data_IF_071236478787
#
_entry.id   IF_071236478787
#
_cell.length_a   1.000
_cell.length_b   1.000
_cell.length_c   1.000
_cell.angle_alpha   90.00
_cell.angle_beta   90.00
_cell.angle_gamma   90.00
#
_symmetry.space_group_name_H-M   'P 1'
#
loop_
_entity.id
_entity.type
_entity.pdbx_description
1 polymer ?
#
# COMPACT_ATOMS: atom_id res chain seq x y z
N UNK A 1 28.40 -21.76 -5.54
CA UNK A 1 27.49 -20.08 -4.78
C UNK A 1 26.52 -20.46 -4.52
N UNK A 2 25.96 -19.93 -3.48
CA UNK A 2 24.84 -19.47 -3.02
C UNK A 2 24.25 -17.96 -3.30
N UNK A 3 22.92 -18.07 -3.95
CA UNK A 3 21.92 -17.00 -3.81
C UNK A 3 22.57 -16.33 -6.06
N UNK A 4 22.19 -15.50 -6.11
CA UNK A 4 22.47 -15.08 -7.34
C UNK A 4 23.19 -14.27 -7.42
N UNK A 5 24.35 -13.85 -8.55
CA UNK A 5 25.44 -13.22 -9.08
C UNK A 5 26.48 -13.77 -10.09
N UNK A 6 27.17 -13.43 -10.44
CA UNK A 6 28.53 -13.69 -11.11
C UNK A 6 29.82 -13.34 -10.43
N UNK A 7 30.83 -13.70 -10.47
CA UNK A 7 31.99 -13.51 -10.49
C UNK A 7 32.98 -12.48 -11.81
N UNK A 8 33.53 -11.71 -11.51
CA UNK A 8 34.82 -11.27 -12.60
C UNK A 8 36.25 -11.74 -11.25
N UNK A 9 36.65 -12.52 -12.20
CA UNK A 9 37.73 -13.07 -11.99
C UNK A 9 39.10 -12.26 -12.72
N UNK A 10 40.26 -11.76 -12.59
CA UNK A 10 41.46 -11.36 -13.08
C UNK A 10 42.07 -12.54 -13.21
N UNK A 11 43.21 -12.75 -14.15
CA UNK A 11 44.43 -13.57 -14.11
C UNK A 11 45.16 -12.84 -15.27
N UNK A 12 46.50 -12.74 -15.20
CA UNK A 12 47.91 -12.50 -16.00
C UNK A 12 46.79 -10.99 -17.35
N UNK A 13 46.21 -10.04 -16.34
CA UNK A 13 45.56 -8.99 -17.02
C UNK A 13 44.49 -9.94 -18.00
N UNK A 14 44.23 -10.73 -18.31
CA UNK A 14 42.86 -11.39 -18.69
C UNK A 14 41.75 -10.95 -17.45
N UNK A 15 40.43 -10.36 -17.95
CA UNK A 15 39.24 -10.27 -16.96
C UNK A 15 38.18 -10.86 -17.43
N UNK A 16 37.48 -11.86 -16.79
CA UNK A 16 36.40 -12.76 -17.41
C UNK A 16 35.65 -12.70 -16.34
N UNK A 17 34.20 -12.94 -16.33
CA UNK A 17 33.32 -13.08 -15.98
C UNK A 17 32.62 -14.70 -15.82
N UNK A 18 32.63 -15.39 -14.28
CA UNK A 18 32.70 -16.63 -14.66
C UNK A 18 31.35 -16.64 -13.44
N UNK A 19 30.61 -18.03 -14.16
CA UNK A 19 29.04 -18.48 -13.46
C UNK A 19 29.13 -19.29 -12.56
N UNK A 20 28.61 -20.18 -11.32
CA UNK A 20 28.51 -21.70 -10.86
C UNK A 20 27.95 -22.55 -12.15
N UNK A 21 28.37 -24.15 -11.85
CA UNK A 21 29.61 -24.06 -11.58
C UNK A 21 30.89 -23.79 -12.81
N UNK A 22 32.19 -23.54 -12.24
CA UNK A 22 33.10 -23.08 -12.83
C UNK A 22 34.54 -23.51 -12.55
N UNK A 23 35.36 -24.06 -13.37
CA UNK A 23 36.72 -24.28 -12.91
C UNK A 23 37.35 -24.02 -14.16
N UNK A 24 39.08 -23.99 -13.07
CA UNK A 24 40.08 -23.15 -14.35
C UNK A 24 41.37 -23.56 -14.14
N UNK A 25 42.09 -24.03 -15.05
CA UNK A 25 43.78 -24.03 -14.52
C UNK A 25 44.36 -23.12 -14.15
N UNK A 26 45.46 -22.72 -12.78
CA UNK A 26 46.11 -21.50 -12.63
C UNK A 26 47.51 -22.38 -12.53
N UNK A 27 48.31 -21.21 -12.46
CA UNK A 27 49.83 -21.71 -12.49
C UNK A 27 49.89 -21.77 -10.93
N UNK A 28 50.72 -22.72 -10.14
CA UNK A 28 50.81 -22.55 -8.91
C UNK A 28 51.45 -21.23 -8.45
N UNK A 29 51.12 -20.85 -7.01
CA UNK A 29 51.81 -19.80 -6.47
C UNK A 29 51.26 -18.19 -7.42
N UNK A 30 50.67 -18.35 -8.35
CA UNK A 30 49.77 -17.55 -9.26
C UNK A 30 48.66 -16.52 -8.68
N UNK A 31 48.19 -15.32 -8.48
CA UNK A 31 47.29 -14.55 -8.02
C UNK A 31 46.62 -14.10 -8.78
N UNK A 32 45.69 -14.35 -8.07
CA UNK A 32 43.89 -14.03 -9.26
C UNK A 32 43.26 -12.96 -8.42
N UNK A 33 42.84 -12.05 -8.75
CA UNK A 33 41.96 -10.92 -8.19
C UNK A 33 40.16 -11.47 -8.36
N UNK A 34 39.59 -11.95 -7.51
CA UNK A 34 38.42 -12.14 -7.45
C UNK A 34 37.31 -10.77 -6.82
N UNK A 35 36.02 -10.49 -7.59
CA UNK A 35 35.31 -9.81 -7.47
C UNK A 35 33.80 -9.97 -7.63
N UNK A 36 33.22 -10.06 -6.84
CA UNK A 36 31.71 -10.59 -6.54
C UNK A 36 30.99 -9.22 -6.95
N UNK A 37 30.01 -9.54 -7.93
CA UNK A 37 29.42 -9.11 -8.80
C UNK A 37 27.92 -9.92 -8.68
N UNK A 38 26.88 -9.05 -7.11
CA UNK A 38 25.86 -9.68 -7.00
C UNK A 38 24.98 -9.51 -8.06
N UNK A 39 23.41 -10.25 -8.55
CA UNK A 39 23.02 -9.81 -9.35
C UNK A 39 21.90 -8.72 -8.65
N UNK A 40 20.82 -8.42 -9.63
CA UNK A 40 19.85 -6.64 -9.10
C UNK A 40 19.13 -7.92 -7.78
N UNK A 41 19.00 -6.87 -6.87
CA UNK A 41 18.04 -7.28 -5.61
C UNK A 41 19.25 -8.19 -4.88
N UNK A 42 20.28 -8.81 -4.72
CA UNK A 42 21.06 -9.11 -4.01
C UNK A 42 22.35 -8.38 -3.44
N UNK A 43 22.65 -9.07 -2.32
CA UNK A 43 23.86 -8.34 -1.45
C UNK A 43 24.75 -9.44 -1.63
N UNK A 44 26.23 -9.01 -1.50
CA UNK A 44 27.07 -9.84 -1.58
C UNK A 44 27.57 -9.95 0.07
N UNK A 45 27.56 -11.27 0.77
CA UNK A 45 27.84 -11.82 2.15
C UNK A 45 29.07 -12.10 2.35
N UNK A 46 30.02 -12.89 1.59
CA UNK A 46 31.39 -13.79 1.85
C UNK A 46 31.82 -14.49 0.45
N UNK A 47 32.76 -14.67 1.08
CA UNK A 47 33.84 -15.46 0.45
C UNK A 47 34.04 -16.64 1.23
N UNK A 48 33.58 -18.32 1.06
CA UNK A 48 33.80 -19.00 2.11
C UNK A 48 34.47 -20.68 1.23
N UNK A 49 34.70 -21.38 1.77
CA UNK A 49 35.94 -22.73 1.88
C UNK A 49 37.05 -22.49 1.74
N UNK A 50 37.75 -22.56 1.28
CA UNK A 50 39.69 -22.52 0.93
C UNK A 50 39.74 -21.01 0.80
N UNK A 51 38.81 -20.26 0.63
CA UNK A 51 38.99 -18.68 1.18
C UNK A 51 37.82 -17.88 1.52
N UNK A 52 38.42 -17.68 3.09
CA UNK A 52 37.16 -16.84 3.87
C UNK A 52 37.33 -15.55 3.81
N UNK A 53 36.41 -14.65 3.02
CA UNK A 53 36.50 -12.96 2.78
C UNK A 53 35.33 -12.50 3.04
N UNK A 54 35.06 -10.88 3.59
CA UNK A 54 33.94 -10.13 3.70
C UNK A 54 34.41 -8.63 2.93
N UNK A 55 35.01 -8.98 2.50
CA UNK A 55 35.06 -8.07 1.18
C UNK A 55 35.12 -8.44 -0.44
N UNK A 56 34.46 -7.45 -1.22
CA UNK A 56 33.33 -8.32 -2.18
C UNK A 56 34.75 -7.98 -3.41
N UNK A 57 36.12 -8.13 -3.04
CA UNK A 57 37.18 -7.95 -3.66
C UNK A 57 38.47 -8.07 -3.26
N UNK A 58 38.80 -8.93 -3.52
CA UNK A 58 40.29 -9.90 -2.93
C UNK A 58 41.07 -10.16 -4.51
N UNK A 59 42.07 -9.39 -3.78
CA UNK A 59 43.81 -10.72 -4.36
C UNK A 59 44.31 -11.75 -3.45
N UNK A 60 43.94 -13.07 -4.40
CA UNK A 60 44.41 -14.22 -3.76
C UNK A 60 45.04 -14.83 -4.52
N UNK A 61 46.18 -15.98 -3.79
CA UNK A 61 47.00 -16.69 -4.46
C UNK A 61 46.59 -17.95 -4.17
N UNK A 62 47.00 -18.80 -5.60
CA UNK A 62 46.49 -19.91 -5.96
C UNK A 62 47.60 -21.14 -5.54
N UNK A 63 47.47 -21.80 -4.36
CA UNK A 63 48.69 -22.35 -4.16
C UNK A 63 48.50 -23.97 -4.14
N UNK A 64 47.44 -24.44 -4.56
CA UNK A 64 47.04 -25.85 -5.10
C UNK A 64 45.47 -25.73 -5.28
N UNK A 65 45.12 -27.11 -5.49
CA UNK A 65 43.41 -27.50 -5.86
C UNK A 65 42.93 -26.51 -4.96
N UNK A 66 41.75 -25.71 -5.25
CA UNK A 66 40.90 -25.09 -4.56
C UNK A 66 39.19 -24.75 -4.37
N UNK A 67 38.40 -25.07 -3.87
CA UNK A 67 37.15 -24.65 -4.14
C UNK A 67 36.89 -23.41 -3.37
N UNK A 68 36.56 -22.20 -4.41
CA UNK A 68 36.08 -20.81 -3.33
C UNK A 68 34.86 -21.12 -3.78
N UNK A 69 33.89 -20.34 -2.49
CA UNK A 69 32.56 -20.16 -2.96
C UNK A 69 32.28 -18.82 -2.70
N UNK A 70 31.36 -18.08 -3.66
CA UNK A 70 30.70 -16.64 -3.24
C UNK A 70 29.15 -16.92 -2.75
N UNK A 71 29.04 -15.93 -2.05
CA UNK A 71 27.61 -16.26 -0.85
C UNK A 71 26.87 -14.71 -1.22
N UNK A 72 25.79 -14.79 -1.72
CA UNK A 72 25.25 -13.56 -2.30
C UNK A 72 23.98 -14.22 -1.29
N UNK A 73 22.89 -13.30 -0.72
CA UNK A 73 21.89 -13.35 0.23
C UNK A 73 20.48 -11.98 -0.68
N UNK A 74 19.80 -12.43 -0.85
CA UNK A 74 18.27 -11.65 -1.21
C UNK A 74 17.85 -9.99 -0.29
N UNK A 75 18.20 -9.30 -0.87
CA UNK A 75 17.51 -8.10 -0.04
C UNK A 75 16.25 -7.97 0.67
N UNK A 76 16.35 -8.03 1.87
CA UNK A 76 15.51 -7.72 2.34
C UNK A 76 14.90 -6.63 2.67
N UNK A 77 13.13 -6.40 2.79
CA UNK A 77 12.23 -5.47 3.29
C UNK A 77 11.73 -5.44 4.39
N UNK A 78 11.25 -4.43 5.04
CA UNK A 78 10.27 -4.88 6.03
C UNK A 78 8.85 -4.61 6.02
N UNK A 79 8.51 -5.43 7.18
CA UNK A 79 6.56 -5.09 6.81
C UNK A 79 6.35 -4.76 8.44
N UNK A 80 5.96 -3.58 8.55
CA UNK A 80 5.40 -2.83 9.36
C UNK A 80 4.24 -3.07 9.57
N UNK A 81 3.45 -3.65 11.18
CA UNK A 81 2.31 -4.02 11.38
C UNK A 81 1.56 -3.59 12.44
N UNK A 82 0.67 -2.19 12.48
CA UNK A 82 0.07 -1.17 13.08
C UNK A 82 -0.89 -1.67 13.94
N UNK A 83 -1.79 -1.30 14.91
CA UNK A 83 -2.55 -1.73 15.66
C UNK A 83 -2.36 -2.12 17.07
N UNK A 84 -3.45 -2.44 18.55
CA UNK A 84 -3.50 -2.81 19.48
C UNK A 84 -3.33 -4.80 19.38
N UNK A 85 -4.47 -5.18 18.46
CA UNK A 85 -5.17 -6.08 18.60
C UNK A 85 -3.62 -7.49 17.74
N UNK A 86 -3.14 -8.89 18.58
CA UNK A 86 -2.56 -9.64 17.88
C UNK A 86 -3.35 -10.24 16.76
N UNK A 87 -1.96 -10.63 16.07
CA UNK A 87 -2.41 -11.48 14.76
C UNK A 87 -1.46 -12.41 14.34
N UNK A 88 -1.60 -13.14 13.25
CA UNK A 88 -1.06 -14.46 13.00
C UNK A 88 0.14 -13.71 11.89
N UNK A 89 1.29 -14.01 12.14
CA UNK A 89 1.97 -13.85 10.66
C UNK A 89 2.94 -14.54 10.28
N UNK A 90 2.45 -15.67 9.12
CA UNK A 90 2.80 -17.19 8.91
C UNK A 90 2.88 -17.75 9.67
N UNK A 91 1.34 -17.54 10.45
CA UNK A 91 0.71 -19.25 11.35
C UNK A 91 1.21 -18.66 12.74
N UNK A 92 2.05 -17.78 13.05
CA UNK A 92 3.10 -17.42 14.06
C UNK A 92 2.06 -16.27 14.72
N UNK A 93 1.87 -15.96 15.85
CA UNK A 93 0.96 -14.94 16.58
C UNK A 93 2.06 -13.88 17.03
N UNK A 94 1.41 -13.09 17.13
CA UNK A 94 2.39 -11.85 16.94
C UNK A 94 1.66 -10.79 17.61
N UNK A 95 2.25 -10.24 18.94
CA UNK A 95 1.96 -8.72 19.21
C UNK A 95 1.97 -7.59 18.37
N UNK A 96 1.06 -6.93 18.89
CA UNK A 96 1.27 -5.12 18.03
C UNK A 96 1.76 -4.47 18.46
N UNK A 97 2.10 -3.00 17.82
CA UNK A 97 2.78 -2.94 16.98
C UNK A 97 4.16 -3.34 16.63
N UNK A 98 4.41 -4.27 15.40
CA UNK A 98 5.94 -5.08 15.56
C UNK A 98 6.33 -4.49 13.98
N UNK A 99 7.60 -4.34 13.41
CA UNK A 99 8.13 -4.60 12.18
C UNK A 99 9.04 -5.71 12.07
N UNK A 100 8.98 -6.24 10.82
CA UNK A 100 9.58 -7.70 10.99
C UNK A 100 10.33 -7.90 9.05
N UNK A 101 11.71 -7.83 8.90
CA UNK A 101 12.26 -8.55 8.19
C UNK A 101 11.91 -9.94 7.04
N UNK A 102 11.63 -9.37 5.69
CA UNK A 102 11.36 -10.07 5.13
C UNK A 102 12.01 -10.53 3.30
N UNK A 103 12.50 -11.23 3.23
CA UNK A 103 12.98 -11.32 1.58
C UNK A 103 12.21 -10.55 0.71
N UNK A 104 13.32 -10.04 -0.34
CA UNK A 104 12.48 -9.30 -1.44
C UNK A 104 11.37 -10.45 -2.39
N UNK A 105 10.30 -9.68 -2.81
CA UNK A 105 9.16 -10.69 -3.36
C UNK A 105 9.04 -12.38 -2.38
N UNK A 106 9.34 -12.65 -1.64
CA UNK A 106 8.38 -13.21 -0.46
C UNK A 106 7.00 -12.73 -0.28
N UNK A 107 6.46 -13.97 0.12
CA UNK A 107 4.86 -13.41 0.05
C UNK A 107 4.77 -13.77 2.06
N UNK A 108 3.83 -13.03 2.70
CA UNK A 108 4.05 -13.10 3.65
C UNK A 108 2.09 -13.39 4.02
N UNK A 109 1.62 -14.18 4.71
CA UNK A 109 0.59 -14.68 5.11
C UNK A 109 0.25 -13.79 6.61
N UNK A 110 -1.23 -13.16 6.57
CA UNK A 110 -1.78 -12.38 7.80
C UNK A 110 -2.85 -13.24 7.90
N UNK A 111 -2.65 -13.14 9.38
CA UNK A 111 -4.64 -14.04 9.80
C UNK A 111 -4.80 -13.09 11.05
N UNK A 112 -6.47 -12.67 10.75
CA UNK A 112 -6.48 -12.14 12.28
C UNK A 112 -6.92 -13.51 13.31
N UNK A 113 -6.81 -12.53 14.46
CA UNK A 113 -7.14 -13.59 15.77
C UNK A 113 -8.48 -13.74 15.98
N UNK A 114 -8.49 -12.42 16.14
CA UNK A 114 -10.38 -12.11 16.63
C UNK A 114 -11.10 -10.74 15.76
N UNK A 115 -12.29 -11.55 15.35
CA UNK A 115 -12.92 -11.25 14.02
C UNK A 115 -13.56 -10.71 14.34
N UNK A 116 -14.57 -11.06 15.53
CA UNK A 116 -15.96 -10.62 15.79
C UNK A 116 -16.01 -9.21 15.31
N UNK A 117 -15.24 -8.18 15.50
CA UNK A 117 -15.24 -6.76 15.73
C UNK A 117 -14.07 -6.57 13.91
N UNK A 118 -13.38 -6.93 13.15
CA UNK A 118 -12.66 -6.94 12.20
C UNK A 118 -13.41 -6.22 11.00
N UNK A 119 -12.91 -5.16 10.38
CA UNK A 119 -14.15 -4.46 9.43
C UNK A 119 -12.91 -5.00 8.65
N UNK A 120 -11.44 -4.40 7.70
CA UNK A 120 -11.11 -4.28 6.87
C UNK A 120 -9.28 -4.26 6.84
N UNK A 121 -8.26 -4.12 6.45
CA UNK A 121 -7.62 -4.25 6.51
C UNK A 121 -6.70 -2.42 5.82
N UNK A 122 -5.96 -1.93 6.42
CA UNK A 122 -5.64 -0.75 5.59
C UNK A 122 -4.09 -0.06 5.40
N UNK A 123 -3.83 0.52 5.02
CA UNK A 123 -2.48 0.91 4.54
C UNK A 123 -1.79 0.31 2.90
N UNK A 124 -0.24 -0.23 3.27
CA UNK A 124 0.00 -0.46 1.73
C UNK A 124 -0.31 -1.77 1.43
N UNK A 125 -1.84 -2.22 0.98
CA UNK A 125 -2.67 -3.15 0.97
C UNK A 125 -3.83 -2.88 0.07
N UNK A 126 -4.20 -3.93 -1.14
CA UNK A 126 -5.02 -3.61 -1.76
C UNK A 126 -6.64 -3.92 -0.71
N UNK A 127 -7.69 -3.13 -1.01
CA UNK A 127 -8.49 -3.36 0.19
C UNK A 127 -9.31 -4.13 0.28
N UNK A 128 -9.02 -5.27 1.04
CA UNK A 128 -9.50 -6.52 1.65
C UNK A 128 -9.81 -6.33 2.77
N UNK A 129 -11.36 -7.12 3.34
CA UNK A 129 -11.74 -7.40 4.01
C UNK A 129 -11.89 -8.92 4.44
N UNK A 130 -11.54 -9.75 3.88
CA UNK A 130 -11.13 -11.46 4.18
C UNK A 130 -10.31 -10.98 5.55
N UNK A 131 -10.78 -12.38 6.41
CA UNK A 131 -9.59 -12.27 7.91
C UNK A 131 -8.48 -12.93 7.08
N UNK A 132 -7.94 -13.01 6.47
CA UNK A 132 -6.75 -13.68 5.62
C UNK A 132 -6.43 -12.63 4.71
N UNK A 133 -4.78 -12.00 4.63
CA UNK A 133 -4.22 -11.22 3.67
C UNK A 133 -2.93 -11.89 3.09
N UNK A 134 -2.23 -12.31 2.09
CA UNK A 134 -1.25 -12.45 1.41
C UNK A 134 -0.70 -10.91 0.84
N UNK A 135 0.56 -10.85 1.41
CA UNK A 135 1.27 -9.68 0.99
C UNK A 135 2.61 -10.15 0.23
N UNK A 136 2.42 -9.44 -0.85
CA UNK A 136 3.67 -9.66 -1.95
C UNK A 136 4.91 -8.37 -0.92
N UNK A 137 5.94 -8.92 -0.59
CA UNK A 137 7.31 -7.99 0.00
C UNK A 137 8.05 -7.56 -1.14
N UNK A 138 7.95 -6.47 -1.76
CA UNK A 138 8.31 -5.89 -3.17
C UNK A 138 8.97 -4.91 -2.60
N UNK A 139 8.55 -4.10 -1.32
CA UNK A 139 9.24 -2.82 -0.94
C UNK A 139 8.54 -2.53 0.56
N UNK A 140 9.00 -1.77 1.18
CA UNK A 140 8.66 -1.88 2.60
C UNK A 140 7.18 -1.17 2.80
N UNK A 141 6.94 -1.90 3.53
CA UNK A 141 5.18 -1.77 3.81
C UNK A 141 4.48 -1.77 5.08
N UNK A 142 3.79 -0.67 5.16
CA UNK A 142 3.00 -0.56 6.54
C UNK A 142 1.32 -1.21 6.21
N UNK A 143 0.90 -1.89 7.35
CA UNK A 143 -0.60 -2.23 7.38
C UNK A 143 -1.15 -2.41 8.51
N UNK A 144 -2.42 -1.99 8.61
CA UNK A 144 -3.16 -2.03 10.15
C UNK A 144 -4.57 -2.65 9.78
N UNK A 145 -5.24 -3.82 10.33
CA UNK A 145 -6.01 -4.38 10.77
C UNK A 145 -7.22 -3.23 11.44
N UNK A 146 -8.16 -2.92 10.13
CA UNK A 146 -9.10 -2.43 11.06
C UNK A 146 -10.32 -3.30 11.90
N UNK A 147 -10.68 -2.09 13.25
CA UNK A 147 -11.91 -2.42 14.02
C UNK A 147 -12.72 -1.78 14.35
N UNK A 148 -13.81 -2.57 14.62
CA UNK A 148 -15.20 -1.76 15.07
C UNK A 148 -14.39 -1.06 16.19
N UNK A 149 -14.62 0.13 16.80
CA UNK A 149 -14.41 0.60 18.07
C UNK A 149 -15.27 2.14 17.99
N UNK A 150 -14.87 3.12 18.72
CA UNK A 150 -15.67 4.38 19.10
C UNK A 150 -14.57 5.13 17.94
N UNK A 151 -13.14 4.77 17.71
CA UNK A 151 -12.11 6.27 17.08
C UNK A 151 -11.94 5.16 15.54
N UNK A 152 -12.60 4.09 14.92
CA UNK A 152 -12.35 3.42 13.81
C UNK A 152 -13.52 2.99 13.30
N UNK A 153 -13.49 3.06 12.14
CA UNK A 153 -14.57 3.45 11.17
C UNK A 153 -14.02 3.34 9.38
N UNK A 154 -15.16 2.52 8.95
CA UNK A 154 -14.72 2.99 6.71
C UNK A 154 -16.03 2.93 6.65
N UNK A 155 -16.64 4.14 5.68
CA UNK A 155 -17.92 4.21 4.72
C UNK A 155 -17.24 4.21 3.30
N UNK A 156 -18.16 3.19 2.71
CA UNK A 156 -18.28 3.53 1.28
C UNK A 156 -19.46 5.03 0.79
N UNK A 157 -18.81 6.04 0.32
CA UNK A 157 -19.98 6.92 -0.03
C UNK A 157 -19.52 6.12 -2.09
N UNK A 158 -20.85 6.03 -2.35
CA UNK A 158 -21.20 5.64 -3.42
C UNK A 158 -22.29 6.51 -5.06
N UNK A 159 -21.67 7.30 -5.33
CA UNK A 159 -22.51 7.96 -6.37
C UNK A 159 -22.66 7.06 -7.38
N UNK A 160 -24.59 7.14 -7.60
CA UNK A 160 -24.90 6.39 -8.90
C UNK A 160 -25.69 7.61 -9.67
N UNK A 161 -25.54 6.95 -10.95
CA UNK A 161 -26.36 7.63 -12.23
C UNK A 161 -26.67 7.62 -13.22
N UNK A 162 -28.22 7.49 -13.60
CA UNK A 162 -28.64 6.63 -14.70
C UNK A 162 -29.01 7.76 -15.62
N UNK A 163 -28.31 7.86 -17.15
CA UNK A 163 -28.64 9.07 -17.95
C UNK A 163 -28.29 7.76 -19.36
N UNK A 164 -29.58 8.15 -20.06
CA UNK A 164 -29.94 7.56 -21.95
C UNK A 164 -29.42 6.23 -21.87
N UNK A 165 -29.81 5.96 -20.58
CA UNK A 165 -29.73 4.24 -21.26
C UNK A 165 -28.19 3.47 -20.03
N UNK A 166 -27.37 4.36 -19.77
CA UNK A 166 -26.21 4.32 -19.56
C UNK A 166 -26.31 4.19 -17.95
N UNK A 167 -25.78 3.34 -16.86
CA UNK A 167 -25.11 3.44 -15.81
C UNK A 167 -24.36 3.59 -15.63
N UNK A 168 -23.66 4.82 -14.72
CA UNK A 168 -22.32 5.20 -13.81
C UNK A 168 -22.27 4.63 -12.36
N UNK A 169 -21.89 4.32 -12.18
CA UNK A 169 -21.46 4.24 -10.51
C UNK A 169 -19.62 4.24 -9.89
N UNK A 170 -19.37 4.97 -9.15
CA UNK A 170 -18.22 5.89 -7.98
C UNK A 170 -18.28 5.44 -6.99
N UNK A 171 -17.08 5.62 -6.44
CA UNK A 171 -17.12 5.16 -5.04
C UNK A 171 -15.66 5.64 -4.43
N UNK A 172 -16.28 6.18 -3.39
CA UNK A 172 -15.29 6.95 -2.45
C UNK A 172 -14.77 6.17 -1.18
N UNK A 173 -13.87 5.76 -0.39
CA UNK A 173 -13.88 5.27 1.02
C UNK A 173 -13.21 6.35 1.79
N UNK A 174 -14.14 7.05 2.97
CA UNK A 174 -14.26 7.85 3.89
C UNK A 174 -13.69 6.75 5.29
N UNK A 175 -12.81 7.34 6.30
CA UNK A 175 -12.85 6.84 7.88
C UNK A 175 -12.01 6.98 8.33
N UNK A 176 -11.57 6.16 9.80
CA UNK A 176 -10.58 6.83 10.43
C UNK A 176 -9.88 5.06 10.88
N UNK A 177 -8.31 5.38 10.97
CA UNK A 177 -7.65 3.96 11.29
C UNK A 177 -6.59 4.35 12.15
N UNK A 178 -6.12 3.30 12.58
CA UNK A 178 -4.74 3.52 13.63
C UNK A 178 -3.88 4.05 12.93
N UNK A 179 -3.32 3.99 11.41
CA UNK A 179 -2.78 4.68 10.74
C UNK A 179 -3.64 5.24 9.04
N UNK A 180 -2.89 6.63 9.38
CA UNK A 180 -2.82 6.87 7.63
C UNK A 180 -3.43 5.81 6.64
N UNK A 181 -4.68 6.37 5.52
CA UNK A 181 -4.63 4.74 3.97
C UNK A 181 -4.89 6.17 2.97
N UNK A 182 -3.89 6.47 1.72
CA UNK A 182 -4.39 7.30 0.92
C UNK A 182 -4.36 6.33 -0.16
N UNK A 183 -5.33 6.37 -1.27
CA UNK A 183 -5.07 5.88 -2.43
C UNK A 183 -5.60 6.70 -3.57
N UNK A 184 -4.44 6.95 -4.14
CA UNK A 184 -5.04 7.45 -5.44
C UNK A 184 -6.12 7.23 -6.23
N UNK A 185 -7.25 8.28 -6.96
CA UNK A 185 -8.09 7.79 -7.76
C UNK A 185 -7.50 6.96 -9.30
N UNK A 186 -8.35 5.98 -9.72
CA UNK A 186 -7.95 5.71 -10.71
C UNK A 186 -8.47 6.31 -11.73
N UNK A 187 -8.03 6.92 -13.19
CA UNK A 187 -8.41 7.77 -13.79
C UNK A 187 -9.54 7.06 -15.21
N UNK A 188 -9.31 5.71 -15.15
CA UNK A 188 -9.80 4.84 -16.33
C UNK A 188 -11.10 4.99 -16.79
N UNK A 189 -12.14 5.58 -16.00
CA UNK A 189 -13.32 6.11 -16.00
C UNK A 189 -13.16 7.59 -15.74
N UNK A 190 -13.15 8.81 -16.95
CA UNK A 190 -13.18 10.00 -16.60
C UNK A 190 -14.18 10.92 -17.14
N UNK A 191 -15.59 9.92 -17.45
CA UNK A 191 -16.26 10.06 -18.46
C UNK A 191 -17.79 9.39 -17.62
N UNK A 192 -18.18 9.48 -16.40
CA UNK A 192 -19.61 9.46 -16.04
C UNK A 192 -19.48 9.64 -14.33
N UNK A 193 -20.78 10.53 -13.85
CA UNK A 193 -20.64 10.45 -12.46
C UNK A 193 -19.20 10.02 -10.97
N UNK A 194 -18.30 10.96 -11.69
CA UNK A 194 -17.01 10.86 -10.83
C UNK A 194 -17.04 11.27 -9.78
N UNK A 195 -16.28 10.52 -8.86
CA UNK A 195 -16.40 10.97 -7.23
C UNK A 195 -15.19 10.95 -6.97
N UNK A 196 -14.02 11.92 -6.11
CA UNK A 196 -12.75 11.77 -5.26
C UNK A 196 -12.63 12.62 -4.38
N UNK A 197 -12.02 11.96 -3.63
CA UNK A 197 -11.63 12.96 -2.12
C UNK A 197 -10.01 14.32 -2.53
N UNK A 198 -10.57 15.07 -1.99
CA UNK A 198 -9.26 16.61 -2.30
C UNK A 198 -9.12 16.35 -0.90
N UNK A 199 -7.63 16.22 -1.12
CA UNK A 199 -6.52 16.58 0.24
C UNK A 199 -5.79 17.85 -0.05
N UNK A 200 -5.91 18.71 0.67
CA UNK A 200 -5.55 20.23 -0.04
C UNK A 200 -4.03 20.62 -0.01
N UNK A 201 -3.46 19.49 0.75
CA UNK A 201 -1.80 19.69 0.67
C UNK A 201 -1.78 18.55 -0.35
N UNK A 202 -1.68 17.63 -1.18
CA UNK A 202 -2.05 16.67 -1.69
C UNK A 202 -2.37 17.09 -3.41
N UNK A 203 -1.37 17.16 -4.30
CA UNK A 203 -2.01 17.30 -5.83
C UNK A 203 -3.04 16.43 -6.52
N UNK A 204 -3.07 15.44 -6.24
CA UNK A 204 -3.30 14.48 -6.92
C UNK A 204 -4.95 13.82 -5.69
N UNK A 205 -5.59 13.54 -6.88
CA UNK A 205 -7.28 13.34 -6.56
C UNK A 205 -7.26 11.88 -5.86
N UNK A 206 -8.16 11.25 -5.14
CA UNK A 206 -7.70 10.51 -4.13
C UNK A 206 -9.21 9.52 -4.37
N UNK A 207 -9.39 7.91 -4.34
CA UNK A 207 -10.32 7.26 -4.08
C UNK A 207 -10.75 6.73 -2.43
N UNK A 208 -9.46 6.61 -1.63
CA UNK A 208 -9.49 6.35 -0.36
C UNK A 208 -8.73 7.57 0.75
N UNK A 209 -9.39 7.64 1.74
CA UNK A 209 -9.01 8.11 2.63
C UNK A 209 -9.34 8.03 4.08
N UNK A 210 -8.43 6.99 4.81
CA UNK A 210 -8.59 6.68 6.03
C UNK A 210 -7.71 7.45 6.59
N UNK A 211 -8.21 8.93 7.73
CA UNK A 211 -7.50 9.50 8.18
C UNK A 211 -6.85 8.72 9.81
N UNK A 212 -5.55 9.04 10.07
CA UNK A 212 -5.26 9.00 11.49
C UNK A 212 -6.04 9.11 12.48
N UNK A 213 -6.62 8.13 13.30
CA UNK A 213 -7.64 8.19 14.62
C UNK A 213 -6.98 8.83 15.60
N UNK A 214 -6.37 10.25 15.48
CA UNK A 214 -5.62 11.33 16.47
C UNK A 214 -6.13 12.57 16.81
N UNK A 215 -7.33 12.62 16.38
CA UNK A 215 -8.11 14.27 16.45
C UNK A 215 -9.15 13.77 16.40
N UNK A 216 -10.12 14.79 17.57
CA UNK A 216 -11.62 15.18 17.47
C UNK A 216 -12.35 15.54 16.05
N UNK A 217 -11.48 16.00 15.34
CA UNK A 217 -12.69 16.61 14.05
C UNK A 217 -12.07 16.28 13.01
N UNK A 218 -12.63 15.32 12.11
CA UNK A 218 -12.28 14.80 11.05
C UNK A 218 -13.37 15.88 9.65
N UNK A 219 -12.12 15.53 8.88
CA UNK A 219 -12.79 16.50 7.81
C UNK A 219 -12.62 15.68 6.30
N UNK A 220 -12.81 15.46 5.59
CA UNK A 220 -13.25 15.30 3.86
C UNK A 220 -14.08 15.90 2.90
N UNK A 221 -12.92 16.33 2.24
CA UNK A 221 -13.75 17.32 0.97
C UNK A 221 -13.83 16.36 0.06
N UNK A 222 -14.99 16.14 -0.64
CA UNK A 222 -15.46 15.58 -1.79
C UNK A 222 -15.73 15.91 -3.28
N UNK A 223 -15.14 15.84 -4.08
CA UNK A 223 -15.74 16.02 -5.33
C UNK A 223 -16.58 15.39 -6.05
N UNK A 224 -17.97 15.71 -6.37
CA UNK A 224 -18.77 15.37 -7.54
C UNK A 224 -18.86 16.38 -8.87
N UNK A 225 -18.44 15.16 -9.74
CA UNK A 225 -18.71 16.14 -10.77
C UNK A 225 -20.60 14.98 -11.83
N UNK A 226 -21.20 15.72 -11.64
CA UNK A 226 -22.23 15.13 -12.50
C UNK A 226 -22.45 14.75 -13.74
N UNK A 227 -21.19 14.99 -14.29
CA UNK A 227 -20.89 14.79 -16.41
C UNK A 227 -21.12 13.82 -15.96
N UNK A 228 -22.25 13.29 -17.40
CA UNK A 228 -22.47 12.02 -18.22
C UNK A 228 -21.29 11.42 -18.80
N UNK A 229 -21.25 10.55 -19.84
CA UNK A 229 -20.61 10.52 -20.85
C UNK A 229 -21.17 10.96 -22.13
N UNK A 230 -22.48 11.02 -22.32
CA UNK A 230 -23.29 12.15 -23.82
C UNK A 230 -22.83 12.94 -23.90
N UNK A 231 -22.77 13.33 -24.79
CA UNK A 231 -22.55 14.70 -25.98
C UNK A 231 -23.59 15.67 -25.60
N UNK A 232 -24.85 15.22 -24.43
CA UNK A 232 -25.66 16.17 -24.67
C UNK A 232 -25.03 16.91 -23.51
N UNK A 233 -25.62 18.27 -23.95
CA UNK A 233 -25.66 19.52 -22.56
C UNK A 233 -26.40 19.54 -21.80
N UNK A 234 -26.76 18.57 -21.33
CA UNK A 234 -27.71 18.63 -20.10
C UNK A 234 -27.33 18.45 -18.72
N UNK A 235 -28.19 18.40 -17.78
CA UNK A 235 -27.70 18.71 -16.47
C UNK A 235 -28.35 17.47 -16.06
N UNK A 236 -27.04 16.49 -15.38
CA UNK A 236 -27.53 15.45 -15.21
C UNK A 236 -27.53 15.13 -13.57
N UNK A 237 -27.97 13.69 -12.74
CA UNK A 237 -27.71 14.20 -11.36
C UNK A 237 -27.36 12.45 -10.70
N UNK A 238 -26.61 12.74 -9.79
CA UNK A 238 -25.55 11.68 -9.26
C UNK A 238 -26.58 11.44 -7.90
N UNK A 239 -27.23 10.54 -7.60
CA UNK A 239 -27.54 9.94 -6.25
C UNK A 239 -26.21 10.05 -5.77
N UNK A 240 -25.60 10.33 -4.76
CA UNK A 240 -24.89 9.67 -3.78
C UNK A 240 -25.37 8.95 -2.43
N UNK A 241 -24.81 7.75 -2.21
CA UNK A 241 -25.67 7.31 -1.24
C UNK A 241 -24.68 6.81 -0.36
N UNK A 242 -25.13 6.38 0.95
CA UNK A 242 -23.99 5.58 2.09
C UNK A 242 -25.09 4.68 3.28
N UNK A 243 -24.23 3.87 3.62
CA UNK A 243 -24.72 2.79 4.48
C UNK A 243 -24.41 3.12 6.39
N UNK A 244 -25.48 3.97 6.83
CA UNK A 244 -25.19 4.61 8.45
C UNK A 244 -24.42 3.37 9.29
N UNK A 245 -24.45 2.01 9.41
CA UNK A 245 -24.10 1.05 9.51
C UNK A 245 -22.38 0.98 9.41
N UNK A 246 -21.99 1.22 8.79
CA UNK A 246 -20.02 1.59 8.77
C UNK A 246 -19.72 2.92 9.56
N UNK A 247 -20.72 3.77 9.65
CA UNK A 247 -20.60 4.69 10.93
C UNK A 247 -19.89 4.04 12.15
N UNK A 248 -19.40 4.51 13.07
CA UNK A 248 -19.43 4.14 14.35
C UNK A 248 -20.37 5.10 15.53
N UNK A 249 -20.83 4.50 16.41
CA UNK A 249 -21.72 5.43 17.04
C UNK A 249 -21.82 6.32 17.81
N UNK A 250 -19.99 6.82 17.77
CA UNK A 250 -19.58 7.77 18.78
C UNK A 250 -19.27 8.75 17.32
N UNK A 251 -20.15 9.75 18.06
CA UNK A 251 -19.96 11.21 17.76
C UNK A 251 -20.72 11.54 16.47
N UNK A 252 -20.53 12.56 16.05
CA UNK A 252 -21.54 13.67 14.86
C UNK A 252 -21.09 13.41 13.23
N UNK A 253 -22.00 13.25 12.51
CA UNK A 253 -21.76 13.11 11.20
C UNK A 253 -22.63 14.75 10.53
N UNK A 254 -22.03 15.39 9.70
CA UNK A 254 -22.49 16.52 9.07
C UNK A 254 -22.06 16.49 7.84
N UNK A 255 -23.21 16.91 6.82
CA UNK A 255 -22.48 17.32 5.30
C UNK A 255 -22.49 18.70 5.03
N UNK A 256 -21.54 19.20 4.67
CA UNK A 256 -21.48 20.93 4.50
C UNK A 256 -21.77 21.05 2.46
N UNK A 257 -22.30 22.13 2.16
CA UNK A 257 -22.59 22.50 0.97
C UNK A 257 -20.70 23.14 0.42
N UNK A 258 -20.17 22.96 0.07
CA UNK A 258 -18.30 23.14 -0.22
C UNK A 258 -17.52 22.44 0.95
N UNK A 259 -16.40 23.07 1.07
CA UNK A 259 -15.32 22.92 1.28
C UNK A 259 -14.48 23.70 2.53
N UNK A 260 -15.67 24.32 2.60
CA UNK A 260 -15.11 25.47 4.29
C UNK A 260 -15.45 24.82 5.02
N UNK A 261 -15.51 25.33 6.61
CA UNK A 261 -15.90 24.16 7.67
C UNK A 261 -16.93 25.58 7.91
N UNK A 262 -16.97 26.61 7.70
CA UNK A 262 -18.00 27.61 8.06
C UNK A 262 -19.22 27.52 6.97
N UNK A 263 -19.01 26.39 5.95
CA UNK A 263 -20.30 26.52 4.46
C UNK A 263 -21.81 25.79 5.50
N UNK A 264 -22.79 25.99 4.74
CA UNK A 264 -24.00 25.65 5.01
C UNK A 264 -24.47 23.82 5.31
N UNK A 265 -24.82 23.57 6.24
CA UNK A 265 -24.54 22.07 6.44
C UNK A 265 -26.21 21.32 6.10
N UNK A 266 -26.03 21.06 4.93
CA UNK A 266 -27.32 20.24 4.14
C UNK A 266 -27.58 18.70 4.51
N UNK A 267 -26.58 18.10 5.56
CA UNK A 267 -27.60 16.81 6.34
C UNK A 267 -27.00 16.64 8.13
N UNK A 268 -27.96 17.68 8.97
CA UNK A 268 -27.25 17.19 10.24
C UNK A 268 -27.25 16.20 10.82
N UNK A 269 -26.95 14.86 9.89
CA UNK A 269 -26.90 13.71 10.95
C UNK A 269 -26.64 12.81 9.85
N UNK A 270 -25.86 12.43 9.21
CA UNK A 270 -25.86 11.32 8.60
C UNK A 270 -25.93 9.93 8.58
N UNK A 271 -25.92 9.52 9.70
CA UNK A 271 -26.97 8.58 10.27
C UNK A 271 -28.53 7.94 9.68
N UNK A 272 -28.96 9.63 10.05
CA UNK A 272 -30.58 9.53 10.02
C UNK A 272 -30.79 10.17 8.50
N UNK A 273 -29.98 10.24 7.26
CA UNK A 273 -30.07 10.61 5.70
C UNK A 273 -29.16 9.28 5.60
N UNK A 274 -29.67 8.94 4.38
CA UNK A 274 -28.93 7.68 3.63
C UNK A 274 -28.56 8.14 2.05
N UNK A 275 -28.73 9.74 1.89
CA UNK A 275 -28.05 9.92 0.21
C UNK A 275 -29.05 11.32 0.05
N UNK A 276 -28.24 11.99 -0.70
CA UNK A 276 -28.16 13.08 -1.34
C UNK A 276 -28.53 13.23 -2.82
N UNK A 277 -28.99 13.74 -3.44
CA UNK A 277 -29.19 14.09 -5.05
C UNK A 277 -28.34 15.14 -5.69
N UNK A 278 -27.20 15.51 -6.54
CA UNK A 278 -26.15 16.41 -6.73
C UNK A 278 -26.71 16.37 -8.60
N UNK A 279 -27.49 17.20 -8.57
CA UNK A 279 -27.98 17.82 -10.08
C UNK A 279 -26.81 18.69 -10.59
N UNK A 280 -26.02 18.79 -11.49
CA UNK A 280 -24.99 19.31 -12.38
C UNK A 280 -24.89 19.17 -14.06
N UNK A 281 -23.99 20.47 -14.68
CA UNK A 281 -23.74 19.78 -15.64
C UNK A 281 -22.18 19.24 -15.74
N UNK A 282 -21.14 19.45 -16.94
CA UNK A 282 -19.33 19.24 -16.29
C UNK A 282 -19.39 20.10 -15.82
N UNK A 283 -19.08 20.34 -14.07
CA UNK A 283 -18.87 21.08 -13.15
C UNK A 283 -18.67 20.01 -11.77
N UNK A 284 -17.39 20.32 -11.20
CA UNK A 284 -16.84 19.87 -10.06
C UNK A 284 -18.42 20.41 -8.61
N UNK A 285 -18.79 19.56 -8.42
CA UNK A 285 -19.38 20.25 -7.37
C UNK A 285 -18.85 19.46 -5.96
N UNK A 286 -18.42 20.42 -5.01
CA UNK A 286 -17.71 20.16 -3.43
C UNK A 286 -18.69 20.20 -2.59
N UNK A 287 -18.47 19.17 -1.44
CA UNK A 287 -18.94 19.09 -0.26
C UNK A 287 -17.87 18.10 0.78
N UNK A 288 -18.51 18.38 2.05
CA UNK A 288 -17.40 18.58 3.17
C UNK A 288 -18.19 17.36 3.91
N UNK A 289 -17.75 15.90 4.39
CA UNK A 289 -18.22 15.25 5.53
C UNK A 289 -17.21 15.61 6.14
N UNK A 290 -17.55 15.83 7.29
CA UNK A 290 -17.52 16.25 9.10
C UNK A 290 -18.06 14.83 9.65
N UNK A 291 -16.92 14.47 10.78
CA UNK A 291 -16.84 13.55 11.64
C UNK A 291 -16.29 14.25 12.89
N UNK A 292 -17.29 14.62 13.98
CA UNK A 292 -17.30 15.30 15.02
C UNK A 292 -17.15 14.16 16.35
N UNK A 293 -15.93 14.03 17.26
CA UNK A 293 -16.13 13.46 18.49
C UNK A 293 -16.86 14.39 19.75
N UNK A 294 -17.73 13.94 20.46
CA UNK A 294 -18.36 14.73 21.74
C UNK A 294 -17.85 14.59 22.74
#
# INVERSE_FOLDING_TARGET
MTGQGSIQLTSDKLVQTVLPEWCGLFLADSYIQLKARPEINWNFISWSNDLTASSPEILYQITDNQTIQVNYQIKQVLLTLEGEKSMKVNHELRHLPITLPFDLYSTVLLEIVDSDDFICWAGDTNQNCSQSLSVLMSEDKTIAALYANPFEWRAAITGISESDGNTCSSQILVGTSVIENIQTEDKTDEYSCRMFIKIPEINDLNSVYLQKNDKRIYHWIIGINPHDSSTSLGKNTVNIQWDPRQFTSSGHYYMLNGYEMTAEIIISDMRQSTHLSVMGADATQYFSIIWGIG
#
